data_IF_277612464755
#
_entry.id   IF_277612464755
#
_cell.length_a   1.000
_cell.length_b   1.000
_cell.length_c   1.000
_cell.angle_alpha   90.00
_cell.angle_beta   90.00
_cell.angle_gamma   90.00
#
_symmetry.space_group_name_H-M   'P 1'
#
loop_
_entity.id
_entity.type
_entity.pdbx_description
1 polymer ?
#
# COMPACT_ATOMS: atom_id res chain seq x y z
N UNK A 1 30.92 -63.55 -35.82
CA UNK A 1 30.77 -63.52 -34.53
C UNK A 1 31.67 -62.33 -33.97
N UNK A 2 30.50 -61.11 -33.95
CA UNK A 2 31.06 -59.94 -33.14
C UNK A 2 31.44 -59.91 -31.77
N UNK A 3 32.75 -59.96 -31.46
CA UNK A 3 32.90 -59.99 -30.05
C UNK A 3 32.64 -58.39 -29.66
N UNK A 4 31.76 -58.19 -28.70
CA UNK A 4 31.17 -57.36 -27.46
C UNK A 4 32.24 -57.05 -26.78
N UNK A 5 33.44 -55.63 -26.78
CA UNK A 5 33.80 -55.54 -26.23
C UNK A 5 33.58 -55.31 -24.14
N UNK A 6 34.10 -56.77 -23.80
CA UNK A 6 33.75 -57.04 -22.50
C UNK A 6 33.76 -55.33 -21.66
N UNK A 7 34.39 -54.35 -21.73
CA UNK A 7 35.01 -52.59 -21.58
C UNK A 7 33.12 -52.31 -21.40
N UNK A 8 32.44 -52.91 -22.30
CA UNK A 8 30.77 -52.11 -22.27
C UNK A 8 29.47 -52.47 -21.13
N UNK A 9 30.52 -53.60 -20.95
CA UNK A 9 29.55 -54.73 -19.83
C UNK A 9 29.90 -54.15 -18.42
N UNK A 10 31.42 -53.47 -18.09
CA UNK A 10 31.81 -53.18 -17.07
C UNK A 10 31.43 -51.65 -17.06
N UNK A 11 31.25 -50.93 -18.16
CA UNK A 11 30.81 -49.45 -17.87
C UNK A 11 29.22 -49.79 -17.61
N UNK A 12 28.32 -50.92 -18.12
CA UNK A 12 27.49 -50.98 -17.63
C UNK A 12 26.25 -51.12 -16.63
N UNK A 13 27.44 -51.89 -15.95
CA UNK A 13 27.32 -52.21 -14.20
C UNK A 13 28.09 -51.62 -13.31
N UNK A 14 28.60 -50.35 -13.69
CA UNK A 14 28.49 -49.16 -12.87
C UNK A 14 27.32 -47.98 -12.72
N UNK A 15 26.94 -47.96 -14.01
CA UNK A 15 25.13 -47.28 -13.69
C UNK A 15 24.29 -48.02 -13.10
N UNK A 16 24.26 -49.52 -12.49
CA UNK A 16 23.37 -49.88 -11.62
C UNK A 16 23.59 -49.92 -10.59
N UNK A 17 24.57 -49.11 -9.17
CA UNK A 17 24.40 -48.40 -8.46
C UNK A 17 23.94 -47.76 -8.16
N UNK A 18 22.71 -47.75 -8.47
CA UNK A 18 21.24 -47.23 -7.83
C UNK A 18 21.69 -46.82 -6.35
N UNK A 19 21.68 -45.69 -5.93
CA UNK A 19 21.49 -45.51 -4.18
C UNK A 19 20.72 -45.75 -3.16
N UNK A 20 20.59 -47.00 -3.00
CA UNK A 20 19.74 -47.26 -2.19
C UNK A 20 19.92 -46.58 -0.77
N UNK A 21 19.33 -45.15 -0.87
CA UNK A 21 18.84 -44.42 0.15
C UNK A 21 18.54 -44.98 1.60
N UNK A 22 18.84 -46.43 2.42
CA UNK A 22 18.66 -46.37 3.32
C UNK A 22 18.39 -45.11 4.13
N UNK A 23 17.59 -44.66 4.14
CA UNK A 23 17.04 -43.59 5.45
C UNK A 23 17.05 -44.30 6.23
N UNK A 24 18.37 -43.94 7.80
CA UNK A 24 17.67 -44.65 9.04
C UNK A 24 17.09 -43.11 9.67
N UNK A 25 15.97 -44.20 10.24
CA UNK A 25 15.07 -42.43 11.10
C UNK A 25 14.84 -43.19 12.47
N UNK A 26 15.12 -41.89 12.98
CA UNK A 26 16.06 -42.09 14.53
C UNK A 26 14.81 -41.96 15.45
N UNK A 27 14.64 -43.11 15.94
CA UNK A 27 13.82 -42.89 17.78
C UNK A 27 14.36 -42.29 18.82
N UNK A 28 15.78 -41.83 18.55
CA UNK A 28 16.51 -41.38 19.79
C UNK A 28 15.13 -39.81 19.94
N UNK A 29 15.84 -39.93 21.55
CA UNK A 29 14.50 -38.71 22.50
C UNK A 29 15.71 -37.63 22.13
N UNK A 30 16.75 -37.17 21.79
CA UNK A 30 17.59 -35.95 21.42
C UNK A 30 16.89 -35.61 20.48
N UNK A 31 16.37 -36.27 19.27
CA UNK A 31 16.04 -35.68 17.82
C UNK A 31 15.14 -34.66 18.18
N UNK A 32 15.76 -33.48 17.44
CA UNK A 32 14.66 -32.56 17.37
C UNK A 32 14.49 -31.92 15.78
N UNK A 33 13.68 -30.93 15.28
CA UNK A 33 13.85 -30.16 14.31
C UNK A 33 14.14 -28.62 14.58
N UNK A 34 14.30 -28.06 13.65
CA UNK A 34 14.77 -27.01 13.36
C UNK A 34 13.90 -25.92 13.17
N UNK A 35 13.62 -24.72 13.60
CA UNK A 35 12.49 -24.23 12.83
C UNK A 35 13.16 -22.37 12.42
N UNK A 36 12.78 -22.15 10.89
CA UNK A 36 13.60 -20.91 10.22
C UNK A 36 12.96 -19.65 11.17
N UNK A 37 12.05 -19.57 12.25
CA UNK A 37 11.05 -18.83 13.21
C UNK A 37 10.85 -19.24 14.45
N UNK A 38 10.53 -18.61 15.34
CA UNK A 38 10.55 -19.19 16.60
C UNK A 38 8.74 -18.91 16.74
N UNK A 39 8.72 -17.82 16.16
CA UNK A 39 6.98 -17.78 16.01
C UNK A 39 6.83 -17.13 14.79
N UNK A 40 5.61 -17.42 14.07
CA UNK A 40 4.73 -16.25 12.97
C UNK A 40 3.53 -15.29 13.39
N UNK A 41 4.09 -14.02 13.70
CA UNK A 41 3.16 -13.36 13.60
C UNK A 41 2.69 -12.57 12.26
N UNK A 42 1.55 -13.01 11.92
CA UNK A 42 0.75 -12.24 11.08
C UNK A 42 0.80 -11.11 11.01
N UNK A 43 0.27 -10.04 9.66
CA UNK A 43 -0.31 -8.69 10.20
C UNK A 43 -1.81 -9.10 10.64
N UNK A 44 -2.36 -7.49 10.43
CA UNK A 44 -3.92 -7.64 10.16
C UNK A 44 -4.70 -7.57 9.26
N UNK A 45 -5.69 -7.89 9.72
CA UNK A 45 -6.56 -8.16 8.80
C UNK A 45 -8.25 -7.79 8.89
N UNK A 46 -9.27 -7.71 8.37
CA UNK A 46 -10.69 -7.56 8.19
C UNK A 46 -10.61 -9.09 9.06
N UNK A 47 -12.00 -8.60 9.79
CA UNK A 47 -12.95 -10.10 10.10
C UNK A 47 -13.76 -10.96 9.07
N UNK A 48 -13.10 -12.07 8.87
CA UNK A 48 -13.77 -13.04 7.53
C UNK A 48 -13.51 -12.65 6.31
N UNK A 49 -11.82 -12.16 6.26
CA UNK A 49 -11.04 -11.86 4.91
C UNK A 49 -9.98 -12.85 5.62
N UNK A 50 -9.05 -13.42 4.37
CA UNK A 50 -8.14 -13.93 4.39
C UNK A 50 -6.92 -13.00 4.45
N UNK A 51 -5.70 -13.25 5.60
CA UNK A 51 -4.05 -13.24 4.97
C UNK A 51 -3.77 -13.63 3.56
N UNK A 52 -2.57 -12.47 3.97
CA UNK A 52 -1.37 -13.31 2.76
C UNK A 52 -0.93 -14.64 3.14
N UNK A 53 -0.93 -15.54 2.85
CA UNK A 53 0.35 -16.75 2.74
C UNK A 53 1.61 -16.49 2.84
N UNK A 54 1.61 -16.87 4.44
CA UNK A 54 2.92 -16.88 5.21
C UNK A 54 3.46 -18.30 4.86
N UNK A 55 4.78 -18.24 5.10
CA UNK A 55 5.40 -19.17 5.06
C UNK A 55 7.05 -19.67 6.33
N UNK A 56 7.50 -20.71 6.64
CA UNK A 56 8.50 -20.93 6.90
C UNK A 56 9.38 -22.45 7.02
N UNK A 57 10.36 -22.82 7.47
CA UNK A 57 11.20 -23.80 7.28
C UNK A 57 10.91 -24.29 8.36
N UNK A 58 10.93 -26.14 8.30
CA UNK A 58 11.52 -26.76 9.37
C UNK A 58 12.81 -27.37 8.66
N UNK A 59 13.42 -27.89 9.32
CA UNK A 59 14.95 -28.53 8.93
C UNK A 59 15.43 -29.21 10.15
N UNK A 60 15.61 -30.54 9.11
CA UNK A 60 16.19 -31.48 9.85
C UNK A 60 17.94 -31.74 10.06
N UNK A 61 18.66 -30.97 11.01
CA UNK A 61 20.33 -30.93 10.70
C UNK A 61 20.68 -31.55 11.79
N UNK A 62 20.08 -33.17 12.05
CA UNK A 62 20.41 -33.81 12.68
C UNK A 62 21.34 -34.72 11.75
N UNK A 63 21.53 -35.63 12.87
CA UNK A 63 22.53 -36.78 11.91
C UNK A 63 21.90 -38.19 10.98
N UNK A 64 20.28 -38.20 11.39
CA UNK A 64 19.53 -39.40 11.04
C UNK A 64 17.91 -38.56 10.49
N UNK A 65 17.59 -39.44 9.85
CA UNK A 65 15.85 -38.97 9.17
C UNK A 65 15.01 -38.46 10.74
N UNK A 66 13.86 -37.64 10.77
CA UNK A 66 13.29 -37.59 11.57
C UNK A 66 11.40 -37.58 11.01
N UNK A 67 11.05 -38.87 12.04
CA UNK A 67 9.51 -38.48 11.50
C UNK A 67 8.80 -37.65 12.05
N UNK A 68 7.83 -36.91 11.61
CA UNK A 68 6.85 -35.95 12.70
C UNK A 68 5.34 -37.23 12.67
N UNK A 69 4.89 -37.26 13.83
CA UNK A 69 3.78 -38.72 13.73
C UNK A 69 2.21 -37.50 13.20
N UNK A 70 2.53 -36.62 14.00
CA UNK A 70 1.61 -35.93 13.60
C UNK A 70 1.92 -34.21 13.64
N UNK A 71 1.13 -33.20 12.93
CA UNK A 71 0.93 -31.65 12.98
C UNK A 71 -0.19 -31.05 13.13
N UNK A 72 -0.88 -30.56 14.20
CA UNK A 72 -2.02 -30.27 14.21
C UNK A 72 -1.84 -28.62 14.91
N UNK A 73 -3.14 -27.91 15.07
CA UNK A 73 -3.22 -26.91 15.80
C UNK A 73 -4.49 -27.17 16.87
N UNK A 74 -3.78 -26.41 17.97
CA UNK A 74 -4.48 -26.70 19.53
C UNK A 74 -5.79 -26.03 19.21
N UNK A 75 -6.39 -25.04 18.31
CA UNK A 75 -7.47 -24.55 18.51
C UNK A 75 -8.27 -24.35 16.88
N UNK A 76 -8.06 -25.18 16.04
CA UNK A 76 -8.50 -24.87 14.86
C UNK A 76 -9.79 -24.02 14.51
N UNK A 77 -10.77 -24.30 15.31
CA UNK A 77 -11.90 -24.38 14.96
C UNK A 77 -12.53 -22.47 15.56
N UNK A 78 -11.34 -22.29 16.20
CA UNK A 78 -11.87 -20.40 17.06
C UNK A 78 -10.30 -19.63 16.26
N UNK A 79 -9.53 -20.46 16.16
CA UNK A 79 -8.73 -19.37 15.76
C UNK A 79 -8.31 -18.80 14.18
N UNK A 80 -9.16 -19.71 13.35
CA UNK A 80 -9.11 -19.03 11.59
C UNK A 80 -7.82 -19.54 10.82
N UNK A 81 -7.05 -20.23 11.47
CA UNK A 81 -5.71 -20.51 10.68
C UNK A 81 -5.78 -21.51 9.81
N UNK A 82 -5.17 -21.71 9.04
CA UNK A 82 -4.99 -23.06 7.56
C UNK A 82 -3.54 -23.21 7.83
N UNK A 83 -3.38 -24.41 7.62
CA UNK A 83 -1.80 -24.76 7.22
C UNK A 83 -1.62 -25.79 6.63
N UNK A 84 -0.92 -25.63 5.89
CA UNK A 84 -0.66 -26.98 4.72
C UNK A 84 1.35 -26.96 5.17
N UNK A 85 1.57 -28.18 5.31
CA UNK A 85 2.89 -28.61 5.61
C UNK A 85 3.21 -29.89 4.78
N UNK A 86 4.07 -29.94 4.17
CA UNK A 86 4.72 -30.23 2.81
C UNK A 86 4.10 -30.77 1.42
N UNK A 87 2.96 -29.82 1.29
CA UNK A 87 1.84 -30.15 0.58
C UNK A 87 0.86 -30.83 1.04
N UNK A 88 0.32 -30.98 2.19
CA UNK A 88 -0.43 -31.59 3.12
C UNK A 88 -1.31 -30.39 3.66
N UNK A 89 -2.82 -30.50 4.02
CA UNK A 89 -3.51 -29.76 4.11
C UNK A 89 -3.68 -30.02 5.82
N UNK A 90 -3.81 -29.42 7.04
CA UNK A 90 -3.90 -29.83 8.06
C UNK A 90 -5.42 -29.19 8.69
N UNK A 91 -6.49 -29.49 8.23
CA UNK A 91 -7.56 -29.17 8.24
C UNK A 91 -7.76 -29.49 10.41
N UNK A 92 -7.47 -30.20 10.87
CA UNK A 92 -7.45 -30.37 12.52
C UNK A 92 -5.81 -30.91 12.83
N UNK A 93 -5.53 -31.97 11.45
CA UNK A 93 -4.22 -32.31 12.32
C UNK A 93 -4.27 -33.53 10.76
N UNK A 94 -2.90 -33.61 10.79
CA UNK A 94 -1.92 -34.03 9.05
C UNK A 94 -1.19 -34.80 10.26
N UNK A 95 -0.93 -36.15 9.36
CA UNK A 95 0.07 -37.42 10.08
C UNK A 95 1.48 -37.85 8.95
N UNK A 96 2.15 -38.34 9.36
CA UNK A 96 3.13 -39.17 8.27
C UNK A 96 4.32 -38.36 7.68
N UNK A 97 4.61 -37.46 8.34
CA UNK A 97 5.58 -36.56 7.96
C UNK A 97 7.43 -36.86 8.12
N UNK A 98 7.75 -37.29 6.93
CA UNK A 98 9.42 -37.59 6.56
C UNK A 98 10.11 -36.20 6.31
N UNK A 99 11.01 -35.96 7.31
CA UNK A 99 12.05 -34.89 7.22
C UNK A 99 13.56 -35.75 7.21
N UNK A 100 14.34 -36.19 5.81
CA UNK A 100 15.23 -36.61 5.81
C UNK A 100 16.41 -35.88 6.29
N UNK A 101 17.72 -36.84 7.55
CA UNK A 101 19.04 -35.92 7.07
C UNK A 101 19.37 -34.96 6.32
N UNK A 102 19.68 -34.31 6.89
CA UNK A 102 19.85 -32.60 5.68
C UNK A 102 19.36 -31.62 5.29
N UNK A 103 17.61 -32.88 5.49
CA UNK A 103 16.40 -32.13 4.71
C UNK A 103 15.50 -30.76 5.03
N UNK A 104 14.45 -30.27 4.73
CA UNK A 104 13.69 -30.25 5.10
C UNK A 104 12.14 -29.66 4.35
N UNK A 105 11.55 -29.40 5.47
CA UNK A 105 10.12 -28.91 4.77
C UNK A 105 9.33 -27.78 5.01
N UNK A 106 8.52 -27.24 3.71
CA UNK A 106 8.06 -25.99 3.79
C UNK A 106 6.78 -25.92 4.52
N UNK A 107 6.33 -25.02 5.49
CA UNK A 107 4.98 -24.93 6.36
C UNK A 107 4.42 -23.66 6.06
N UNK A 108 3.24 -23.36 5.07
CA UNK A 108 2.39 -22.41 4.50
C UNK A 108 1.33 -22.63 5.33
N UNK A 109 1.14 -20.76 5.76
CA UNK A 109 -0.04 -20.55 6.92
C UNK A 109 -0.54 -19.29 6.38
N UNK A 110 -1.75 -19.73 6.62
CA UNK A 110 -3.27 -18.45 6.50
C UNK A 110 -4.03 -18.50 7.29
N UNK A 111 -4.58 -17.16 7.49
CA UNK A 111 -5.95 -17.15 8.50
C UNK A 111 -6.71 -16.25 7.71
N UNK A 112 -7.99 -17.14 7.86
CA UNK A 112 -9.68 -16.30 7.60
C UNK A 112 -9.90 -15.90 9.12
N UNK A 113 -9.73 -14.70 9.44
CA UNK A 113 -10.33 -13.73 10.73
C UNK A 113 -11.43 -13.75 10.57
N UNK A 114 -11.65 -14.76 12.21
CA UNK A 114 -12.92 -14.77 12.53
C UNK A 114 -13.97 -13.47 12.85
N UNK A 115 -14.88 -13.85 12.69
CA UNK A 115 -15.56 -12.44 13.13
C UNK A 115 -15.69 -12.09 14.56
N UNK A 116 -15.15 -10.45 15.20
CA UNK A 116 -14.78 -10.36 16.14
C UNK A 116 -16.04 -9.57 16.29
N UNK A 117 -16.45 -9.44 17.72
CA UNK A 117 -17.57 -9.26 18.45
C UNK A 117 -16.96 -7.16 18.76
N UNK A 118 -16.06 -6.91 19.43
CA UNK A 118 -14.80 -5.48 19.87
C UNK A 118 -14.57 -4.67 18.49
N UNK A 119 -14.78 -3.78 19.08
CA UNK A 119 -14.96 -2.38 18.00
C UNK A 119 -13.08 -2.00 17.96
N UNK A 120 -12.36 -2.58 18.78
CA UNK A 120 -10.83 -2.72 18.92
C UNK A 120 -10.23 -3.62 17.95
N UNK A 121 -8.95 -3.67 17.51
CA UNK A 121 -8.44 -5.13 16.95
C UNK A 121 -8.26 -6.38 17.93
N UNK A 122 -9.06 -7.25 17.39
CA UNK A 122 -8.52 -8.56 18.25
C UNK A 122 -7.54 -9.36 17.95
N UNK A 123 -6.65 -9.54 18.77
CA UNK A 123 -5.63 -11.16 18.54
C UNK A 123 -5.82 -12.01 18.56
N UNK A 124 -5.88 -12.77 17.82
CA UNK A 124 -6.06 -14.76 17.74
C UNK A 124 -4.72 -15.00 17.94
N UNK A 125 -4.23 -16.12 18.38
CA UNK A 125 -3.53 -16.93 18.89
C UNK A 125 -3.35 -18.76 18.50
N UNK A 126 -3.29 -19.01 18.33
CA UNK A 126 -2.99 -20.79 18.21
C UNK A 126 -1.30 -20.83 18.08
N UNK A 127 -1.20 -22.75 18.67
CA UNK A 127 -0.06 -23.43 18.50
C UNK A 127 0.06 -24.49 17.60
N UNK A 128 0.68 -24.28 16.66
CA UNK A 128 1.11 -25.38 15.53
C UNK A 128 1.75 -26.34 16.42
N UNK A 129 2.09 -27.76 16.46
CA UNK A 129 2.23 -28.35 17.35
C UNK A 129 2.84 -29.59 16.31
N UNK A 130 3.82 -29.87 16.33
CA UNK A 130 4.91 -30.99 15.43
C UNK A 130 5.22 -32.05 16.44
N UNK A 131 3.97 -32.75 16.73
CA UNK A 131 4.52 -34.32 17.46
C UNK A 131 5.08 -35.51 16.71
N UNK A 132 6.88 -35.48 17.17
CA UNK A 132 7.85 -36.58 16.99
C UNK A 132 7.27 -37.90 17.13
N UNK A 133 7.68 -38.73 16.58
CA UNK A 133 7.62 -40.45 16.84
C UNK A 133 8.62 -40.45 18.52
N UNK A 134 9.70 -39.82 18.56
CA UNK A 134 10.09 -40.06 19.58
C UNK A 134 9.55 -39.49 21.28
N UNK A 135 8.18 -38.75 20.87
CA UNK A 135 7.65 -38.48 22.06
C UNK A 135 7.76 -36.89 22.40
N UNK A 136 8.76 -36.64 21.42
CA UNK A 136 9.13 -34.59 21.44
C UNK A 136 7.58 -34.10 20.57
N UNK A 137 7.03 -32.71 21.89
CA UNK A 137 6.14 -32.12 21.15
C UNK A 137 7.16 -30.54 20.75
N UNK A 138 6.81 -29.77 19.34
CA UNK A 138 7.66 -28.83 19.04
C UNK A 138 6.52 -27.38 19.01
N UNK A 139 5.83 -26.69 19.45
CA UNK A 139 4.98 -25.74 18.88
C UNK A 139 5.72 -24.93 18.60
N UNK A 140 4.90 -24.20 17.50
CA UNK A 140 5.32 -22.83 17.17
C UNK A 140 3.93 -21.79 17.34
N UNK A 141 4.16 -20.57 17.90
CA UNK A 141 3.04 -19.65 18.12
C UNK A 141 2.60 -19.26 16.82
N UNK A 142 1.29 -19.30 16.27
CA UNK A 142 0.72 -18.38 15.13
C UNK A 142 0.07 -17.04 16.19
N UNK A 143 -0.34 -16.15 15.69
CA UNK A 143 -0.51 -15.05 15.94
C UNK A 143 -1.03 -13.58 14.61
N UNK A 144 -2.24 -13.52 15.00
CA UNK A 144 -2.84 -12.07 14.14
C UNK A 144 -3.77 -11.17 14.66
N UNK A 145 -4.01 -10.00 14.42
CA UNK A 145 -5.26 -8.96 14.50
C UNK A 145 -6.27 -9.27 13.47
N UNK A 146 -7.30 -9.14 14.14
CA UNK A 146 -8.52 -9.20 13.53
C UNK A 146 -9.23 -7.55 13.71
N UNK A 147 -10.01 -6.74 12.66
CA UNK A 147 -10.64 -5.82 12.97
C UNK A 147 -12.18 -5.85 12.72
N UNK A 148 -12.98 -5.73 13.26
CA UNK A 148 -14.43 -5.44 13.01
C UNK A 148 -14.29 -4.07 11.81
N UNK A 149 -14.95 -4.55 10.57
CA UNK A 149 -15.55 -4.01 10.00
C UNK A 149 -17.00 -3.75 9.52
N UNK A 150 -17.39 -2.91 8.76
CA UNK A 150 -18.87 -3.11 7.83
C UNK A 150 -18.54 -2.97 6.72
N UNK A 151 -19.47 -3.97 5.81
CA UNK A 151 -19.02 -4.06 4.49
C UNK A 151 -20.29 -4.31 3.87
N UNK A 152 -19.80 -3.39 2.68
CA UNK A 152 -20.76 -3.35 1.15
C UNK A 152 -20.08 -4.02 0.12
N UNK A 153 -20.77 -5.58 0.06
CA UNK A 153 -20.25 -6.48 -0.97
C UNK A 153 -20.75 -5.65 -2.61
N UNK A 154 -21.51 -5.15 -3.15
CA UNK A 154 -22.33 -4.69 -3.87
C UNK A 154 -21.90 -3.18 -4.40
N UNK A 155 -22.07 -2.34 -5.30
CA UNK A 155 -22.34 -1.39 -5.52
C UNK A 155 -23.12 -0.59 -4.71
N UNK A 156 -22.48 0.50 -3.96
CA UNK A 156 -23.26 1.12 -2.68
C UNK A 156 -23.51 2.32 -3.66
N UNK A 157 -24.98 2.51 -4.13
CA UNK A 157 -25.18 3.36 -4.85
C UNK A 157 -26.13 4.57 -4.06
N UNK A 158 -25.84 5.86 -4.32
CA UNK A 158 -26.32 6.83 -3.44
C UNK A 158 -27.30 7.44 -3.75
N UNK A 159 -28.88 6.98 -3.55
CA UNK A 159 -30.22 7.90 -4.47
C UNK A 159 -30.58 8.81 -4.10
N UNK A 160 -30.60 8.86 -2.55
CA UNK A 160 -30.81 9.94 -2.15
C UNK A 160 -29.74 10.78 -0.89
N UNK A 161 -29.97 12.01 -0.55
CA UNK A 161 -28.75 12.97 0.38
C UNK A 161 -28.61 11.79 1.91
N UNK A 162 -27.43 11.64 1.76
CA UNK A 162 -26.69 10.49 2.67
C UNK A 162 -25.46 10.91 3.48
N UNK A 163 -26.04 10.66 4.96
CA UNK A 163 -24.89 11.42 5.69
C UNK A 163 -24.28 10.16 6.36
N UNK A 164 -22.98 9.53 6.43
CA UNK A 164 -22.35 8.62 7.08
C UNK A 164 -21.29 9.43 8.11
N UNK A 165 -21.72 9.09 9.26
CA UNK A 165 -20.78 9.29 10.12
C UNK A 165 -20.09 8.11 11.36
N UNK A 166 -19.36 7.47 10.65
CA UNK A 166 -19.10 6.37 11.17
C UNK A 166 -17.68 5.53 11.78
N UNK A 167 -16.88 5.68 12.41
CA UNK A 167 -15.94 5.71 12.94
C UNK A 167 -15.22 3.94 12.82
N UNK A 168 -16.19 3.07 12.77
CA UNK A 168 -15.45 1.64 12.27
C UNK A 168 -15.28 1.34 11.11
N UNK A 169 -14.05 0.40 10.54
CA UNK A 169 -13.83 0.43 8.89
C UNK A 169 -14.88 0.16 8.23
N UNK A 170 -15.22 0.64 7.16
CA UNK A 170 -16.30 0.61 6.13
C UNK A 170 -14.85 -0.38 5.03
N UNK A 171 -15.71 -1.11 4.69
CA UNK A 171 -15.03 -2.37 3.50
C UNK A 171 -15.73 -1.78 2.27
N UNK A 172 -15.41 -1.56 1.21
CA UNK A 172 -15.99 -1.47 -0.03
C UNK A 172 -15.52 -2.33 -1.10
N UNK A 173 -16.16 -3.14 -1.72
CA UNK A 173 -16.03 -4.15 -2.91
C UNK A 173 -16.23 -3.66 -3.98
N UNK A 174 -17.17 -3.14 -4.57
CA UNK A 174 -17.09 -2.91 -5.84
C UNK A 174 -16.83 -1.01 -6.09
N UNK A 175 -17.48 -0.57 -4.84
CA UNK A 175 -17.43 0.95 -5.07
C UNK A 175 -18.43 1.26 -4.71
N UNK A 176 -18.63 3.17 -4.45
CA UNK A 176 -19.83 4.03 -4.27
C UNK A 176 -19.68 4.60 -5.49
N UNK A 177 -21.31 4.44 -5.92
CA UNK A 177 -21.89 5.69 -7.12
C UNK A 177 -23.08 6.90 -6.34
N UNK A 178 -22.30 7.73 -7.27
CA UNK A 178 -23.24 8.81 -5.89
C UNK A 178 -23.94 9.62 -7.24
N UNK A 179 -25.68 9.29 -7.20
CA UNK A 179 -26.31 9.79 -8.29
C UNK A 179 -26.52 11.81 -8.57
N UNK A 180 -26.87 11.96 -10.04
CA UNK A 180 -26.97 13.04 -10.05
C UNK A 180 -28.15 13.88 -9.07
N UNK A 181 -27.62 15.17 -8.37
CA UNK A 181 -28.40 15.86 -7.89
C UNK A 181 -28.28 15.57 -6.14
N UNK A 182 -27.69 14.18 -6.04
CA UNK A 182 -27.55 13.92 -4.76
C UNK A 182 -26.27 13.69 -3.86
N UNK A 183 -26.36 14.26 -2.64
CA UNK A 183 -25.00 14.90 -1.82
C UNK A 183 -24.81 13.62 -0.98
N UNK A 184 -23.74 12.70 -0.94
CA UNK A 184 -23.23 12.04 0.52
C UNK A 184 -22.22 13.01 1.09
N UNK A 185 -22.46 12.76 2.37
CA UNK A 185 -21.86 13.56 3.03
C UNK A 185 -21.10 12.50 3.99
N UNK A 186 -19.51 12.22 4.11
CA UNK A 186 -18.79 11.53 5.33
C UNK A 186 -18.36 12.46 6.30
N UNK A 187 -18.14 12.36 7.13
CA UNK A 187 -17.36 12.64 8.64
C UNK A 187 -16.76 11.48 9.39
N UNK A 188 -15.77 11.79 9.99
CA UNK A 188 -14.74 10.95 10.44
C UNK A 188 -14.69 9.53 10.22
N UNK A 189 -14.77 8.83 8.86
CA UNK A 189 -15.07 7.67 8.81
C UNK A 189 -13.67 7.25 7.98
N UNK A 190 -13.24 6.05 7.61
CA UNK A 190 -12.24 5.30 7.34
C UNK A 190 -12.68 4.21 6.45
N UNK A 191 -12.74 4.47 5.05
CA UNK A 191 -13.06 3.60 3.94
C UNK A 191 -11.70 2.84 3.32
N UNK A 192 -12.38 1.55 3.19
CA UNK A 192 -11.23 1.17 2.91
C UNK A 192 -11.84 -0.08 1.48
N UNK A 193 -10.98 0.27 0.07
CA UNK A 193 -11.49 0.26 -1.14
C UNK A 193 -11.11 -1.44 -1.44
N UNK A 194 -11.54 -2.30 -2.13
CA UNK A 194 -11.24 -3.66 -2.68
C UNK A 194 -10.90 -3.27 -4.05
N UNK A 195 -9.92 -4.03 -4.93
CA UNK A 195 -8.85 -3.84 -5.98
C UNK A 195 -10.66 -3.52 -6.72
N UNK A 196 -10.24 -2.41 -7.64
CA UNK A 196 -11.27 -2.52 -8.76
C UNK A 196 -12.31 -1.39 -8.19
N UNK A 197 -12.47 -0.77 -7.08
CA UNK A 197 -13.45 -0.26 -5.95
C UNK A 197 -12.85 1.04 -6.56
N UNK A 198 -14.10 2.18 -6.21
CA UNK A 198 -13.32 3.34 -6.29
C UNK A 198 -14.71 4.61 -6.05
N UNK A 199 -14.83 5.93 -6.02
CA UNK A 199 -16.06 6.56 -5.92
C UNK A 199 -16.54 7.36 -6.92
N UNK A 200 -17.64 7.05 -7.94
CA UNK A 200 -17.78 7.76 -9.03
C UNK A 200 -19.11 8.92 -8.66
N UNK A 201 -18.92 10.14 -9.15
CA UNK A 201 -19.59 10.84 -8.26
C UNK A 201 -20.16 12.14 -9.37
N UNK A 202 -21.67 11.57 -9.65
CA UNK A 202 -22.73 12.03 -10.55
C UNK A 202 -22.92 13.44 -10.06
N UNK A 203 -23.55 13.60 -8.85
CA UNK A 203 -23.57 14.15 -7.68
C UNK A 203 -22.53 15.35 -7.06
N UNK A 204 -22.92 15.07 -5.44
CA UNK A 204 -21.92 16.05 -4.80
C UNK A 204 -21.08 15.20 -3.68
N UNK A 205 -19.79 15.16 -3.59
CA UNK A 205 -19.45 14.87 -1.79
C UNK A 205 -18.78 15.90 -1.22
N UNK A 206 -19.25 15.46 -0.33
CA UNK A 206 -18.45 16.51 1.06
C UNK A 206 -17.92 15.55 2.06
N UNK A 207 -16.72 15.28 2.30
CA UNK A 207 -16.05 14.68 3.63
C UNK A 207 -15.10 15.51 4.43
N UNK A 208 -15.21 15.16 5.48
CA UNK A 208 -14.23 15.95 6.70
C UNK A 208 -13.93 14.71 7.23
N UNK A 209 -12.59 14.63 7.46
CA UNK A 209 -11.83 14.43 8.69
C UNK A 209 -12.13 12.21 8.12
N UNK A 210 -11.96 12.31 6.71
CA UNK A 210 -11.96 10.68 6.50
C UNK A 210 -10.33 10.46 5.63
N UNK A 211 -10.55 9.13 5.98
CA UNK A 211 -9.44 8.15 5.21
C UNK A 211 -9.75 7.52 4.03
N UNK A 212 -9.53 7.63 3.03
CA UNK A 212 -9.72 6.51 1.75
C UNK A 212 -8.45 5.87 1.20
N UNK A 213 -8.55 4.61 1.50
CA UNK A 213 -7.15 3.73 1.28
C UNK A 213 -7.95 2.46 0.19
N UNK A 214 -6.72 1.71 0.03
CA UNK A 214 -7.03 0.11 -0.11
C UNK A 214 -7.33 -0.42 0.96
N UNK A 215 -7.73 -1.70 1.10
CA UNK A 215 -8.26 -2.65 1.91
C UNK A 215 -7.17 -3.44 2.59
N UNK A 216 -6.05 -3.78 1.78
CA UNK A 216 -4.86 -4.04 2.49
C UNK A 216 -4.42 -3.54 3.99
N UNK A 217 -4.45 -4.19 4.60
CA UNK A 217 -3.52 -3.94 5.76
C UNK A 217 -2.26 -4.53 6.33
N UNK A 218 -1.84 -6.09 6.03
CA UNK A 218 -0.40 -6.33 5.64
C UNK A 218 0.17 -6.24 4.71
N UNK A 219 1.35 -6.94 4.53
CA UNK A 219 2.72 -6.72 3.62
C UNK A 219 2.43 -7.56 2.45
N UNK A 220 2.96 -6.70 1.52
CA UNK A 220 3.22 -7.75 -0.19
C UNK A 220 4.41 -8.62 0.48
N UNK A 221 5.50 -8.05 1.13
CA UNK A 221 7.25 -8.88 0.89
C UNK A 221 7.03 -8.38 2.81
N UNK A 222 8.06 -8.89 3.69
CA UNK A 222 8.57 -8.45 4.84
C UNK A 222 8.87 -7.38 5.35
N UNK A 223 9.94 -6.63 4.15
CA UNK A 223 9.99 -5.50 4.53
C UNK A 223 8.75 -4.06 3.37
N UNK A 224 7.94 -4.44 3.11
CA UNK A 224 6.90 -3.59 2.15
C UNK A 224 5.46 -4.00 2.65
N UNK A 225 5.31 -3.10 3.13
CA UNK A 225 3.65 -3.09 3.65
C UNK A 225 3.12 -2.80 2.36
N UNK A 226 1.70 -3.04 2.07
CA UNK A 226 0.56 -2.29 1.33
C UNK A 226 0.62 -0.94 1.40
N UNK A 227 0.51 -0.23 2.81
CA UNK A 227 0.33 1.34 3.08
C UNK A 227 1.41 2.07 2.32
N UNK A 228 2.49 0.93 1.70
CA UNK A 228 3.14 2.14 0.68
C UNK A 228 3.46 1.77 -0.37
N UNK A 229 2.19 1.17 -1.39
CA UNK A 229 1.90 0.49 -2.44
C UNK A 229 0.95 0.97 -3.08
N UNK A 230 1.34 2.10 -4.02
CA UNK A 230 0.02 2.46 -5.06
C UNK A 230 -0.68 1.60 -5.91
N UNK A 231 -2.13 1.90 -5.99
CA UNK A 231 -2.99 1.02 -7.51
C UNK A 231 -3.65 0.14 -6.57
N UNK A 232 -4.02 0.35 -5.70
CA UNK A 232 -5.19 -0.60 -4.63
C UNK A 232 -6.04 -0.50 -4.91
N UNK A 233 -6.81 0.44 -5.69
CA UNK A 233 -8.12 1.16 -5.75
C UNK A 233 -8.33 1.63 -6.49
N UNK A 234 -9.26 1.97 -7.48
CA UNK A 234 -9.50 3.43 -8.07
C UNK A 234 -8.77 4.77 -7.76
N UNK A 235 -10.06 5.45 -6.91
CA UNK A 235 -9.44 6.80 -6.70
C UNK A 235 -10.82 7.51 -6.60
N UNK A 236 -11.00 8.76 -6.78
CA UNK A 236 -12.22 9.64 -6.65
C UNK A 236 -12.28 9.97 -7.95
N UNK A 237 -13.67 9.90 -8.50
CA UNK A 237 -14.16 10.85 -9.97
C UNK A 237 -15.17 11.31 -9.65
N UNK A 238 -14.96 12.56 -10.10
CA UNK A 238 -16.16 13.51 -10.27
C UNK A 238 -16.18 13.57 -11.47
N UNK A 239 -17.63 12.96 -11.84
CA UNK A 239 -17.63 13.17 -13.97
C UNK A 239 -18.23 14.40 -13.93
N UNK A 240 -18.37 14.65 -15.24
CA UNK A 240 -18.89 16.03 -16.30
C UNK A 240 -20.17 16.92 -15.11
N UNK A 241 -20.00 18.31 -14.86
CA UNK A 241 -20.87 18.80 -14.23
C UNK A 241 -21.06 18.37 -12.72
N UNK A 242 -20.92 17.44 -11.54
CA UNK A 242 -20.03 17.23 -10.28
C UNK A 242 -19.79 18.46 -9.73
N UNK A 243 -20.64 19.52 -9.30
CA UNK A 243 -20.30 20.67 -8.48
C UNK A 243 -20.49 20.75 -6.91
N UNK A 244 -19.80 21.53 -6.21
CA UNK A 244 -19.50 21.54 -4.87
C UNK A 244 -19.29 21.03 -4.07
N UNK A 245 -18.38 19.98 -4.91
CA UNK A 245 -17.56 18.79 -4.13
C UNK A 245 -16.48 19.46 -2.97
N UNK A 246 -16.49 19.09 -1.55
CA UNK A 246 -15.51 19.17 -0.54
C UNK A 246 -14.89 18.18 -0.08
N UNK A 247 -13.50 18.48 0.01
CA UNK A 247 -12.56 17.46 1.27
C UNK A 247 -11.79 18.44 1.74
N UNK A 248 -12.40 18.15 3.22
CA UNK A 248 -11.53 19.12 4.13
C UNK A 248 -11.01 17.59 5.53
N UNK A 249 -9.57 18.18 5.44
CA UNK A 249 -8.75 17.12 6.59
C UNK A 249 -8.91 15.73 6.42
N UNK A 250 -8.78 15.21 4.73
CA UNK A 250 -8.95 14.28 4.76
C UNK A 250 -7.60 13.46 3.79
N UNK A 251 -7.39 12.07 3.92
CA UNK A 251 -6.00 11.17 3.46
C UNK A 251 -6.61 10.62 2.73
N UNK A 252 -5.79 10.55 1.13
CA UNK A 252 -6.16 9.22 0.15
C UNK A 252 -5.05 8.82 -0.29
N UNK A 253 -4.66 7.61 -0.54
CA UNK A 253 -3.84 6.98 -0.68
C UNK A 253 -3.71 5.88 -1.26
N UNK A 254 -2.68 5.85 -1.84
CA UNK A 254 -2.60 4.18 -2.57
C UNK A 254 -3.31 3.82 -3.50
N UNK A 255 -4.03 4.37 -4.22
CA UNK A 255 -5.36 4.38 -5.23
C UNK A 255 -4.48 4.41 -6.65
N UNK A 256 -5.08 3.86 -7.82
CA UNK A 256 -4.65 4.08 -8.91
C UNK A 256 -4.33 5.59 -9.58
N UNK A 257 -5.62 6.27 -9.57
CA UNK A 257 -5.47 8.04 -9.60
C UNK A 257 -6.31 8.25 -8.26
N UNK A 258 -5.91 9.66 -8.00
CA UNK A 258 -5.76 10.44 -6.49
C UNK A 258 -7.43 10.82 -6.70
N UNK A 259 -7.59 11.92 -7.26
CA UNK A 259 -8.74 12.74 -7.42
C UNK A 259 -8.89 12.76 -8.75
N UNK A 260 -9.65 12.56 -9.77
CA UNK A 260 -9.84 13.13 -11.34
C UNK A 260 -11.16 13.59 -11.10
N UNK A 261 -10.78 15.00 -11.89
CA UNK A 261 -12.58 16.06 -12.38
C UNK A 261 -12.72 16.06 -13.74
N UNK A 262 -13.82 15.70 -13.96
CA UNK A 262 -14.27 15.86 -15.58
C UNK A 262 -14.51 17.03 -15.98
N UNK A 263 -14.84 17.54 -17.10
CA UNK A 263 -15.38 19.06 -17.45
C UNK A 263 -16.65 19.62 -15.98
N UNK A 264 -16.54 20.48 -16.19
CA UNK A 264 -17.45 21.75 -15.14
C UNK A 264 -17.87 21.48 -13.94
N UNK A 265 -16.46 20.76 -13.56
CA UNK A 265 -16.63 20.43 -12.12
C UNK A 265 -16.40 21.87 -10.79
N UNK A 266 -16.60 21.77 -9.65
CA UNK A 266 -16.03 22.47 -8.94
C UNK A 266 -15.80 21.70 -7.32
N UNK A 267 -14.12 22.06 -7.41
CA UNK A 267 -13.68 20.92 -5.99
C UNK A 267 -12.82 22.11 -5.03
N UNK A 268 -13.10 21.82 -3.92
CA UNK A 268 -12.82 22.47 -3.02
C UNK A 268 -11.75 21.37 -2.25
N UNK A 269 -10.38 21.86 -1.31
CA UNK A 269 -9.62 20.88 -0.95
C UNK A 269 -9.04 21.86 0.09
N UNK A 270 -9.25 20.91 1.53
CA UNK A 270 -8.33 22.04 2.58
C UNK A 270 -7.91 21.14 3.77
N UNK A 271 -6.71 21.52 3.47
CA UNK A 271 -5.62 20.38 4.85
C UNK A 271 -5.83 18.88 4.52
N UNK A 272 -5.82 18.84 2.89
CA UNK A 272 -6.04 17.32 2.34
C UNK A 272 -4.60 16.64 1.69
N UNK A 273 -4.32 15.39 2.18
CA UNK A 273 -3.37 14.70 2.15
C UNK A 273 -3.92 13.70 0.76
N UNK A 274 -3.07 13.73 -0.27
CA UNK A 274 -3.11 12.84 -1.59
C UNK A 274 -1.37 12.17 -1.76
N UNK A 275 -1.58 11.17 -1.65
CA UNK A 275 -0.37 10.59 -1.76
C UNK A 275 -0.32 8.62 -2.22
N UNK A 276 0.94 8.43 -2.92
CA UNK A 276 0.63 7.16 -3.29
C UNK A 276 -0.14 6.68 -4.92
N UNK A 277 0.34 7.46 -5.75
CA UNK A 277 -0.94 6.88 -6.28
C UNK A 277 0.08 6.57 -7.79
N UNK A 278 -0.84 5.48 -8.52
CA UNK A 278 -0.30 4.72 -9.36
C UNK A 278 0.02 5.79 -10.54
N UNK A 279 -1.09 6.70 -10.82
CA UNK A 279 -1.29 7.72 -11.79
C UNK A 279 -1.43 8.82 -10.94
N UNK A 280 -2.03 9.76 -11.64
CA UNK A 280 -1.83 10.97 -11.19
C UNK A 280 -2.77 11.66 -9.96
N UNK A 281 -2.00 12.44 -9.01
CA UNK A 281 -2.49 12.76 -7.74
C UNK A 281 -3.93 13.54 -7.77
N UNK A 282 -3.74 14.88 -8.42
CA UNK A 282 -5.13 15.40 -8.92
C UNK A 282 -5.21 15.93 -10.30
N UNK A 283 -6.09 15.40 -10.59
CA UNK A 283 -6.27 15.86 -12.02
C UNK A 283 -7.27 16.24 -12.72
N UNK A 284 -7.40 17.50 -13.32
CA UNK A 284 -8.60 19.06 -13.76
C UNK A 284 -8.50 19.11 -14.37
N UNK A 285 -9.46 18.61 -15.48
CA UNK A 285 -10.39 19.08 -16.79
C UNK A 285 -11.11 20.13 -16.90
N UNK A 286 -11.14 21.50 -17.65
CA UNK A 286 -11.79 22.30 -17.29
C UNK A 286 -12.72 22.41 -16.50
N UNK A 287 -11.96 22.36 -15.07
CA UNK A 287 -12.63 22.41 -14.11
C UNK A 287 -11.92 23.84 -13.10
N UNK A 288 -12.69 24.16 -11.94
CA UNK A 288 -12.61 24.83 -10.92
C UNK A 288 -12.19 24.11 -9.87
N UNK A 289 -10.77 24.72 -8.86
CA UNK A 289 -10.69 23.95 -7.99
C UNK A 289 -9.63 25.48 -7.05
N UNK A 290 -9.84 25.08 -5.41
CA UNK A 290 -9.55 25.69 -4.52
C UNK A 290 -8.88 24.91 -3.65
N UNK A 291 -7.56 24.77 -3.79
CA UNK A 291 -6.28 23.96 -2.91
C UNK A 291 -5.43 24.93 -1.68
N UNK A 292 -6.18 24.22 -0.41
CA UNK A 292 -5.91 24.79 0.68
C UNK A 292 -5.30 24.32 1.97
N UNK A 293 -3.82 24.21 2.10
CA UNK A 293 -2.59 24.04 3.27
C UNK A 293 -3.10 22.39 2.85
N UNK A 294 -2.51 21.91 1.72
CA UNK A 294 -2.94 20.19 1.23
C UNK A 294 -1.35 19.88 0.89
N UNK A 295 -1.29 18.69 0.87
CA UNK A 295 -0.06 17.85 0.57
C UNK A 295 -0.19 16.92 -0.92
N UNK A 296 0.02 16.93 -1.67
CA UNK A 296 0.05 16.23 -2.53
C UNK A 296 1.54 15.43 -2.80
N UNK A 297 1.73 14.39 -2.95
CA UNK A 297 3.12 13.71 -3.53
C UNK A 297 2.80 12.46 -3.15
N UNK A 298 4.19 11.60 -3.67
CA UNK A 298 4.74 10.48 -4.18
C UNK A 298 3.54 9.62 -4.98
N UNK A 299 3.08 10.39 -6.72
CA UNK A 299 2.51 10.14 -7.35
C UNK A 299 3.50 9.33 -8.75
N UNK A 300 3.09 8.18 -9.61
CA UNK A 300 3.71 7.69 -10.75
C UNK A 300 3.68 8.64 -11.37
N UNK A 301 2.18 9.14 -11.87
CA UNK A 301 1.80 10.30 -12.54
C UNK A 301 2.01 11.84 -12.06
N UNK A 302 1.70 12.97 -12.56
CA UNK A 302 2.02 14.07 -11.73
C UNK A 302 1.22 14.36 -10.79
N UNK A 303 1.64 14.97 -9.52
CA UNK A 303 1.07 15.72 -8.80
C UNK A 303 0.01 16.18 -8.66
N UNK A 304 0.07 17.16 -9.34
CA UNK A 304 -1.13 18.29 -9.78
C UNK A 304 -1.13 18.27 -11.09
N UNK A 305 -1.99 17.90 -12.45
CA UNK A 305 -1.93 18.28 -13.69
C UNK A 305 -3.11 18.84 -14.06
N UNK A 306 -3.15 20.39 -14.71
CA UNK A 306 -4.06 20.82 -15.30
C UNK A 306 -4.67 21.03 -16.75
N UNK A 307 -5.95 21.05 -17.21
CA UNK A 307 -5.82 21.12 -18.35
C UNK A 307 -7.28 22.25 -18.63
N UNK A 308 -7.05 22.92 -19.46
CA UNK A 308 -8.01 24.45 -19.14
C UNK A 308 -9.12 24.34 -17.97
N UNK A 309 -8.13 24.51 -17.19
CA UNK A 309 -8.42 24.36 -15.59
C UNK A 309 -8.42 25.83 -15.07
N UNK A 310 -8.99 26.38 -13.77
CA UNK A 310 -9.27 27.84 -13.04
C UNK A 310 -8.99 27.18 -11.84
N UNK A 311 -7.51 27.68 -11.24
CA UNK A 311 -7.20 26.64 -9.68
C UNK A 311 -6.61 27.77 -8.75
N UNK A 312 -7.15 28.02 -7.72
CA UNK A 312 -6.26 28.87 -6.74
C UNK A 312 -5.70 27.90 -6.00
N UNK A 313 -4.07 28.01 -5.32
CA UNK A 313 -3.50 27.11 -4.42
C UNK A 313 -2.73 28.06 -3.21
N UNK A 314 -2.66 27.89 -2.45
CA UNK A 314 -2.37 28.39 -0.99
C UNK A 314 -1.70 27.58 -0.04
N UNK A 315 -0.68 27.79 0.58
CA UNK A 315 -0.12 26.96 1.52
C UNK A 315 0.10 25.74 1.24
N UNK A 316 0.24 24.56 -0.15
CA UNK A 316 0.45 23.88 -0.76
C UNK A 316 1.66 22.84 -0.63
N UNK A 317 1.88 21.87 -0.28
CA UNK A 317 3.29 21.50 -1.08
C UNK A 317 3.10 20.03 -2.00
N UNK A 318 3.80 20.78 -2.93
CA UNK A 318 3.20 19.38 -4.06
C UNK A 318 5.30 18.55 -4.14
N UNK A 319 4.86 17.53 -3.88
CA UNK A 319 6.29 16.87 -3.69
C UNK A 319 6.43 16.00 -4.82
N UNK A 320 7.15 15.46 -5.63
CA UNK A 320 7.48 13.99 -6.31
C UNK A 320 8.41 13.61 -6.23
N UNK A 321 8.35 12.41 -5.42
CA UNK A 321 9.16 11.46 -5.04
C UNK A 321 9.27 10.27 -5.04
N UNK A 322 8.26 9.93 -6.03
CA UNK A 322 7.54 8.53 -6.27
C UNK A 322 8.84 6.94 -6.30
N UNK A 323 9.23 6.70 -5.31
CA UNK A 323 9.99 5.63 -4.74
C UNK A 323 10.35 4.65 -6.01
N UNK A 324 9.53 4.07 -6.80
CA UNK A 324 9.28 2.76 -7.79
C UNK A 324 9.88 3.34 -9.01
N UNK A 325 9.83 4.64 -9.47
CA UNK A 325 9.98 4.59 -11.51
C UNK A 325 10.88 5.71 -10.73
N UNK A 326 11.91 5.67 -11.90
CA UNK A 326 12.32 6.81 -12.48
C UNK A 326 11.57 7.77 -13.51
N UNK A 327 10.68 7.16 -14.16
CA UNK A 327 10.11 7.16 -14.99
C UNK A 327 8.34 7.91 -14.97
N UNK A 328 8.77 9.15 -13.84
CA UNK A 328 7.89 9.48 -13.15
C UNK A 328 7.06 10.50 -13.44
N UNK A 329 5.59 11.32 -13.34
CA UNK A 329 5.26 12.60 -13.65
C UNK A 329 6.49 13.87 -12.80
N UNK A 330 5.58 14.91 -13.24
CA UNK A 330 6.38 15.89 -12.33
C UNK A 330 5.25 16.57 -11.27
N UNK A 331 6.14 17.13 -10.06
CA UNK A 331 4.94 17.79 -9.06
C UNK A 331 3.90 18.88 -9.42
N UNK A 332 3.77 19.35 -10.57
CA UNK A 332 3.32 20.71 -11.03
C UNK A 332 3.11 20.77 -12.65
N UNK A 333 2.06 20.36 -13.47
CA UNK A 333 1.88 20.70 -14.69
C UNK A 333 0.78 21.35 -14.99
N UNK A 334 0.65 22.26 -16.05
CA UNK A 334 -0.31 22.54 -16.52
C UNK A 334 -0.33 23.47 -18.09
N UNK A 335 -1.28 23.61 -18.62
CA UNK A 335 -1.61 23.51 -20.62
C UNK A 335 -1.66 25.70 -20.37
N UNK A 336 -1.43 26.30 -21.45
CA UNK A 336 -1.63 27.33 -21.85
C UNK A 336 -3.10 27.52 -21.26
N UNK A 337 -3.95 27.02 -21.64
CA UNK A 337 -5.44 27.59 -21.63
C UNK A 337 -5.85 27.42 -20.09
N UNK A 338 -5.00 26.95 -18.89
CA UNK A 338 -5.43 26.82 -17.28
C UNK A 338 -4.59 28.26 -17.32
N UNK A 339 -5.64 28.81 -15.80
CA UNK A 339 -5.36 29.67 -14.81
C UNK A 339 -5.35 29.25 -13.99
N UNK A 340 -3.94 29.37 -13.47
CA UNK A 340 -3.25 29.68 -12.07
C UNK A 340 -2.99 30.51 -11.06
N UNK A 341 -3.54 30.34 -9.69
CA UNK A 341 -2.92 31.37 -8.65
C UNK A 341 -2.16 30.55 -7.98
N UNK A 342 -1.07 30.96 -7.38
CA UNK A 342 -0.11 29.88 -6.85
C UNK A 342 0.23 30.81 -5.80
N UNK A 343 -0.14 30.84 -4.52
CA UNK A 343 0.24 31.36 -3.33
C UNK A 343 1.42 30.49 -2.51
N UNK A 344 2.06 31.07 -1.18
CA UNK A 344 2.66 30.24 -0.85
C UNK A 344 3.21 28.69 -0.60
N UNK A 345 3.26 28.49 -1.45
CA UNK A 345 3.58 27.19 -2.20
C UNK A 345 4.93 26.41 -2.42
N UNK A 346 5.24 25.15 -2.03
CA UNK A 346 6.35 24.82 -2.45
C UNK A 346 5.82 23.80 -3.16
N UNK A 347 7.03 23.68 -4.48
CA UNK A 347 6.84 23.02 -5.64
C UNK A 347 8.19 22.09 -5.63
N UNK A 348 8.45 20.80 -5.41
CA UNK A 348 9.57 20.24 -5.67
C UNK A 348 9.17 19.00 -5.58
N UNK A 349 11.07 17.85 -6.20
CA UNK A 349 10.95 16.60 -6.31
C UNK A 349 12.32 16.00 -6.67
N UNK A 350 12.58 15.40 -7.34
CA UNK A 350 13.94 14.92 -8.03
C UNK A 350 14.35 15.61 -8.75
N UNK A 351 13.45 16.28 -9.95
CA UNK A 351 14.21 16.42 -10.91
C UNK A 351 13.83 18.35 -11.63
N UNK A 352 13.36 18.60 -12.64
CA UNK A 352 12.67 19.73 -13.00
C UNK A 352 10.74 19.04 -12.95
N UNK A 353 10.17 19.90 -11.61
CA UNK A 353 8.93 19.65 -11.11
C UNK A 353 8.14 20.58 -11.64
N UNK A 354 8.18 21.41 -11.93
CA UNK A 354 7.22 22.15 -12.73
C UNK A 354 6.76 22.35 -14.46
N UNK A 355 5.84 22.28 -15.11
CA UNK A 355 5.96 21.85 -16.53
C UNK A 355 4.61 23.09 -16.89
N UNK A 356 5.18 24.45 -16.96
CA UNK A 356 3.99 25.80 -17.33
C UNK A 356 4.06 26.00 -18.97
N UNK A 357 2.40 25.54 -19.47
CA UNK A 357 1.93 26.18 -20.46
C UNK A 357 3.10 27.33 -21.02
N UNK A 358 2.60 27.74 -22.33
CA UNK A 358 3.15 28.79 -22.97
C UNK A 358 2.00 30.22 -22.79
N UNK A 359 0.84 30.14 -22.03
CA UNK A 359 0.17 31.01 -21.65
C UNK A 359 0.57 32.02 -20.70
N UNK A 360 -0.47 32.91 -20.51
CA UNK A 360 0.18 34.50 -19.28
C UNK A 360 -1.05 34.23 -18.52
N UNK A 361 -1.50 33.19 -17.77
CA UNK A 361 -3.02 32.73 -17.45
C UNK A 361 -2.73 32.25 -15.73
N UNK A 362 -1.45 32.62 -15.13
CA UNK A 362 -0.82 32.62 -13.91
C UNK A 362 0.07 32.93 -12.94
N UNK A 363 0.12 32.73 -11.79
CA UNK A 363 1.10 33.74 -11.18
C UNK A 363 1.49 32.68 -9.82
N UNK A 364 2.80 33.07 -9.32
CA UNK A 364 3.09 32.74 -8.44
C UNK A 364 3.84 33.84 -7.37
N UNK A 365 3.21 33.90 -6.18
CA UNK A 365 3.55 34.57 -5.40
C UNK A 365 4.93 33.96 -4.07
N UNK A 366 5.51 34.31 -3.43
CA UNK A 366 6.18 33.47 -1.66
C UNK A 366 5.83 32.01 -2.36
N UNK A 367 6.49 31.86 -3.33
CA UNK A 367 6.55 30.35 -3.24
C UNK A 367 8.11 29.77 -3.69
N UNK A 368 8.67 28.10 -3.38
CA UNK A 368 9.58 27.33 -3.60
C UNK A 368 9.55 26.77 -5.17
N UNK A 369 10.21 27.10 -6.39
CA UNK A 369 9.97 26.42 -7.62
C UNK A 369 11.00 25.65 -7.75
N UNK A 370 11.23 24.19 -8.03
CA UNK A 370 12.31 23.30 -8.31
C UNK A 370 11.80 22.99 -10.12
N UNK A 371 12.68 24.13 -10.95
CA UNK A 371 12.82 24.44 -12.12
C UNK A 371 14.07 25.45 -12.68
N UNK A 372 13.81 25.25 -13.95
CA UNK A 372 14.82 26.39 -14.37
C UNK A 372 13.94 27.97 -14.02
N UNK A 373 14.89 29.03 -13.83
CA UNK A 373 13.99 30.55 -13.79
C UNK A 373 14.19 30.43 -14.98
N UNK A 374 13.09 31.03 -15.46
CA UNK A 374 12.57 31.72 -16.63
C UNK A 374 13.08 32.77 -17.09
N UNK A 375 13.37 33.47 -18.14
CA UNK A 375 13.95 34.80 -18.73
C UNK A 375 12.93 35.68 -18.48
N UNK A 376 11.75 36.03 -18.79
CA UNK A 376 10.07 36.28 -18.11
C UNK A 376 9.96 36.15 -17.07
N UNK A 377 9.81 37.33 -15.82
CA UNK A 377 9.49 37.17 -14.24
C UNK A 377 8.36 38.16 -14.19
N UNK A 378 7.75 38.54 -15.40
CA UNK A 378 6.59 39.38 -14.27
C UNK A 378 5.20 38.85 -13.93
N UNK A 379 4.91 37.26 -13.46
CA UNK A 379 4.29 36.52 -13.59
C UNK A 379 4.87 36.02 -12.03
N UNK A 380 5.92 36.03 -11.60
CA UNK A 380 6.74 35.51 -10.28
C UNK A 380 7.20 36.93 -9.20
N UNK A 381 6.63 36.66 -8.17
CA UNK A 381 7.05 37.29 -7.39
C UNK A 381 7.54 36.92 -5.76
N UNK A 382 8.90 37.38 -5.48
CA UNK A 382 9.38 36.62 -4.06
C UNK A 382 9.18 35.30 -4.39
N UNK A 383 9.52 34.74 -5.21
CA UNK A 383 9.89 33.29 -6.00
C UNK A 383 11.59 32.78 -5.76
N UNK A 384 11.59 31.85 -4.58
CA UNK A 384 12.51 30.75 -4.80
C UNK A 384 13.44 30.01 -5.43
N UNK A 385 13.93 30.28 -6.32
CA UNK A 385 14.20 29.13 -7.39
C UNK A 385 15.46 28.08 -7.20
N UNK A 386 14.98 26.69 -7.31
CA UNK A 386 15.68 25.47 -6.85
C UNK A 386 15.91 24.87 -8.34
N UNK A 387 17.30 25.20 -8.42
CA UNK A 387 18.15 24.41 -9.50
C UNK A 387 18.14 22.71 -9.82
N UNK A 388 17.36 22.16 -11.08
CA UNK A 388 17.30 20.76 -10.90
C UNK A 388 18.22 20.02 -10.96
N UNK A 389 19.97 20.76 -11.26
CA UNK A 389 20.80 20.60 -11.57
C UNK A 389 21.71 20.28 -9.98
N UNK A 390 21.18 20.94 -9.08
CA UNK A 390 21.71 20.80 -7.97
C UNK A 390 21.43 19.61 -7.23
N UNK A 391 22.85 19.26 -6.85
CA UNK A 391 22.89 18.03 -5.81
C UNK A 391 22.30 17.51 -4.48
N UNK A 392 22.16 18.90 -4.00
CA UNK A 392 20.53 18.61 -3.00
C UNK A 392 19.84 18.81 -3.37
N UNK A 393 18.83 17.61 -3.39
CA UNK A 393 17.55 17.53 -3.83
C UNK A 393 16.38 18.25 -3.29
N UNK A 394 15.27 18.57 -3.52
CA UNK A 394 14.01 18.65 -2.61
C UNK A 394 13.58 18.26 -1.45
N UNK A 395 14.02 17.12 -1.18
CA UNK A 395 14.52 16.26 0.63
C UNK A 395 14.60 16.85 1.59
N UNK A 396 15.30 17.92 1.15
CA UNK A 396 15.85 18.91 2.18
C UNK A 396 14.72 19.52 2.69
N UNK A 397 13.64 19.90 2.37
CA UNK A 397 12.19 20.43 2.61
C UNK A 397 12.01 19.59 4.12
N UNK A 398 12.18 18.23 4.34
CA UNK A 398 11.12 17.35 4.69
C UNK A 398 11.81 16.76 6.15
N UNK A 399 11.32 16.60 7.16
CA UNK A 399 11.44 16.28 8.43
C UNK A 399 12.20 14.82 8.42
N UNK A 400 11.13 13.96 7.10
CA UNK A 400 12.15 12.31 7.19
C UNK A 400 11.49 11.84 5.74
N UNK A 401 13.30 11.62 5.01
CA UNK A 401 13.21 11.01 3.36
C UNK A 401 14.29 10.17 4.20
N UNK A 402 13.27 8.53 4.19
CA UNK A 402 14.14 7.47 4.18
C UNK A 402 13.44 6.20 2.62
N UNK A 403 14.59 6.43 1.96
CA UNK A 403 14.47 6.08 0.74
C UNK A 403 14.62 4.50 0.90
N UNK A 404 15.39 4.39 1.92
CA UNK A 404 15.59 2.45 1.82
C UNK A 404 14.30 1.67 2.36
N UNK A 405 13.61 2.39 3.38
CA UNK A 405 13.01 1.74 4.11
C UNK A 405 11.31 2.49 2.90
N UNK A 406 11.68 2.98 2.37
CA UNK A 406 9.98 3.93 2.25
C UNK A 406 9.07 4.25 3.06
N UNK A 407 10.17 5.36 3.85
CA UNK A 407 9.60 5.91 4.65
C UNK A 407 9.23 7.46 4.24
N UNK A 408 8.47 7.92 4.51
CA UNK A 408 8.74 9.99 4.49
C UNK A 408 7.93 10.30 5.44
N UNK A 409 8.09 11.62 5.88
CA UNK A 409 7.17 12.20 6.51
C UNK A 409 8.12 13.77 5.88
N UNK A 410 6.71 14.27 5.37
CA UNK A 410 6.62 15.60 4.12
C UNK A 410 6.16 16.94 5.09
N UNK A 411 6.19 16.69 6.37
CA UNK A 411 6.09 18.02 7.39
C UNK A 411 7.33 18.78 7.06
N UNK A 412 7.46 20.03 6.57
CA UNK A 412 8.45 20.85 6.67
C UNK A 412 9.35 20.99 7.52
N UNK A 413 10.73 20.38 7.79
CA UNK A 413 11.10 21.01 8.85
C UNK A 413 11.81 22.52 9.25
N UNK A 414 11.98 22.74 10.36
CA UNK A 414 12.40 23.93 11.20
C UNK A 414 13.54 24.74 10.17
N UNK A 415 14.17 24.13 9.69
CA UNK A 415 15.81 24.71 9.07
C UNK A 415 15.52 24.74 7.40
N UNK A 416 14.26 24.25 6.84
CA UNK A 416 14.32 24.51 5.41
C UNK A 416 13.96 26.28 5.02
N UNK A 417 14.01 26.56 4.15
CA UNK A 417 13.82 27.67 3.60
C UNK A 417 12.54 27.86 3.47
N UNK A 418 11.28 27.04 3.59
CA UNK A 418 9.77 26.93 2.88
C UNK A 418 9.52 27.34 4.77
N UNK A 419 9.82 27.01 5.33
CA UNK A 419 9.60 26.88 6.77
C UNK A 419 9.31 28.29 7.14
N UNK A 420 10.79 28.94 7.39
CA UNK A 420 11.48 30.25 7.46
C UNK A 420 10.38 31.68 6.82
N UNK A 421 9.92 31.11 5.01
CA UNK A 421 9.01 31.66 4.91
C UNK A 421 7.66 31.73 4.69
N UNK A 422 7.11 30.24 5.32
CA UNK A 422 5.66 30.34 5.48
C UNK A 422 5.52 29.83 3.79
N UNK A 423 6.08 28.88 3.15
CA UNK A 423 5.81 28.45 2.26
C UNK A 423 5.41 26.70 2.36
N UNK A 424 3.98 26.58 1.78
CA UNK A 424 4.16 25.03 2.11
C UNK A 424 3.01 24.39 2.93
N UNK A 425 2.84 23.19 3.23
CA UNK A 425 1.82 22.66 4.30
C UNK A 425 2.49 23.08 5.42
N UNK A 426 1.92 23.78 6.44
CA UNK A 426 2.09 24.25 7.59
C UNK A 426 1.35 24.01 9.07
N UNK A 427 0.83 22.94 8.42
CA UNK A 427 -0.14 21.86 9.56
C UNK A 427 0.53 21.35 10.60
N UNK A 428 2.00 20.92 10.78
CA UNK A 428 2.47 20.71 12.06
C UNK A 428 3.57 21.22 12.03
N UNK A 429 3.70 22.58 11.87
CA UNK A 429 4.31 23.82 12.71
C UNK A 429 3.46 24.43 13.71
#
# INVERSE_FOLDING_TARGET
MRRIPIFIILFLSVLLVGCSDNDKFSSDASAILEFSIDSLAMDSVFSQTSTRTYDFWVYNKGNSGVRIKDVHLIQPSKSGFRVNVDGQYVDSVAYDFEVRKGDSIRVFVEMTAPVTQQDEPQRFEDLLVFSLENGREQPIKLSAYSWKAIFYHDVWEIKENTTIDERRPIVITKGIFINKGVTLTISHAQLYFHDGAGIEVDGTLVADSCLFRGDRLDKMFSYLPYDRISGQWKGIFFHTNSTANKLQDCEIRNSCSGISCDEKNSLSLLRCTIHNCKGTGLELNESMASIDSCRITNTLGDCLNMIGSLVTIDHTTLAQFYPFSSDRGVALRFDSESVLICDNTLVTGYEEDVIMGDGSGFSFNNCILRTLKPSDMEDFVDVIWESPKDEIQGEKHFVVFDTENLYYNFSIKEESPAHQNKIGDLRNL
#
